data_IF_948737195258
#
_entry.id   IF_948737195258
#
_cell.length_a   1.000
_cell.length_b   1.000
_cell.length_c   1.000
_cell.angle_alpha   90.00
_cell.angle_beta   90.00
_cell.angle_gamma   90.00
#
_symmetry.space_group_name_H-M   'P 1'
#
loop_
_entity.id
_entity.type
_entity.pdbx_description
1 polymer ?
#
# COMPACT_ATOMS: atom_id res chain seq x y z
N UNK A 1 -24.16 12.01 -7.23
CA UNK A 1 -24.05 13.12 -6.66
C UNK A 1 -23.31 14.06 -6.47
N UNK A 2 -23.41 15.31 -6.16
CA UNK A 2 -22.37 16.43 -6.16
C UNK A 2 -21.39 16.06 -5.11
N UNK A 3 -20.22 16.16 -5.19
CA UNK A 3 -19.10 16.08 -4.25
C UNK A 3 -19.60 16.93 -2.75
N UNK A 4 -19.26 16.14 -1.82
CA UNK A 4 -19.21 16.95 -0.75
C UNK A 4 -18.75 18.20 -0.60
N UNK A 5 -18.48 19.33 0.08
CA UNK A 5 -17.83 20.20 0.56
C UNK A 5 -16.24 19.91 0.85
N UNK A 6 -15.43 19.00 1.30
CA UNK A 6 -14.11 18.34 1.68
C UNK A 6 -14.27 17.60 0.07
N UNK A 7 -14.44 17.03 -0.14
CA UNK A 7 -14.49 16.22 -1.74
C UNK A 7 -14.14 17.30 -2.73
N UNK A 8 -15.53 18.49 -2.50
CA UNK A 8 -14.97 19.84 -3.98
C UNK A 8 -13.55 20.12 -3.64
N UNK A 9 -13.36 20.47 -2.38
CA UNK A 9 -11.95 21.04 -1.73
C UNK A 9 -10.89 20.14 -2.41
N UNK A 10 -10.81 18.79 -2.33
CA UNK A 10 -9.57 18.03 -2.47
C UNK A 10 -9.53 17.88 -4.16
N UNK A 11 -10.91 18.28 -4.70
CA UNK A 11 -10.54 18.12 -6.15
C UNK A 11 -10.45 19.49 -6.82
N UNK A 12 -10.01 20.16 -6.31
CA UNK A 12 -10.53 21.78 -6.49
C UNK A 12 -8.32 21.82 -6.05
N UNK A 13 -8.14 21.40 -4.85
CA UNK A 13 -6.32 20.98 -4.94
C UNK A 13 -5.42 19.68 -6.01
N UNK A 14 -6.23 18.82 -6.46
CA UNK A 14 -5.86 18.04 -7.32
C UNK A 14 -5.44 18.62 -8.60
N UNK A 15 -6.72 19.26 -9.41
CA UNK A 15 -6.56 20.08 -10.42
C UNK A 15 -6.02 21.44 -10.32
N UNK A 16 -5.27 21.72 -9.38
CA UNK A 16 -4.52 23.52 -9.11
C UNK A 16 -3.11 22.52 -9.08
N UNK A 17 -3.00 21.05 -9.10
CA UNK A 17 -1.51 20.13 -9.75
C UNK A 17 -0.91 20.30 -8.01
N UNK A 18 -1.75 20.47 -6.40
CA UNK A 18 -1.12 20.43 -5.43
C UNK A 18 -0.28 18.96 -5.08
N UNK A 19 -1.00 18.20 -5.45
CA UNK A 19 -0.71 16.94 -5.23
C UNK A 19 0.78 16.35 -6.07
N UNK A 20 0.76 17.44 -6.95
CA UNK A 20 1.63 16.63 -8.49
C UNK A 20 2.81 17.35 -8.27
N UNK A 21 2.71 18.89 -7.95
CA UNK A 21 3.51 19.82 -8.01
C UNK A 21 4.01 19.63 -6.51
N UNK A 22 3.82 20.64 -5.48
CA UNK A 22 3.04 21.19 -4.19
C UNK A 22 4.05 20.55 -3.48
N UNK A 23 3.62 18.75 -3.30
CA UNK A 23 3.85 17.55 -2.43
C UNK A 23 5.38 17.29 -2.56
N UNK A 24 6.14 17.05 -4.01
CA UNK A 24 6.95 16.92 -4.52
C UNK A 24 8.16 18.12 -4.47
N UNK A 25 7.43 18.82 -4.75
CA UNK A 25 8.57 20.22 -4.78
C UNK A 25 8.93 20.31 -2.92
N UNK A 26 8.54 20.07 -1.55
CA UNK A 26 8.35 20.56 -0.65
C UNK A 26 9.29 19.02 -0.02
N UNK A 27 8.93 17.91 -0.85
CA UNK A 27 10.11 16.99 -0.42
C UNK A 27 11.49 17.28 -0.87
N UNK A 28 11.46 17.75 -2.07
CA UNK A 28 13.30 18.07 -2.88
C UNK A 28 13.56 19.11 -2.07
N UNK A 29 12.74 20.47 -1.52
CA UNK A 29 13.56 21.16 -0.70
C UNK A 29 13.62 20.52 0.64
N UNK A 30 13.05 20.04 1.30
CA UNK A 30 13.42 19.35 2.36
C UNK A 30 14.86 18.59 2.21
N UNK A 31 14.57 17.48 1.24
CA UNK A 31 16.03 16.85 0.80
C UNK A 31 17.29 17.48 1.03
N UNK A 32 17.21 18.37 -0.37
CA UNK A 32 18.27 19.08 -0.71
C UNK A 32 18.55 19.98 0.46
N UNK A 33 17.79 20.65 1.54
CA UNK A 33 17.98 21.72 2.50
C UNK A 33 18.97 20.67 3.87
N UNK A 34 18.25 19.52 3.92
CA UNK A 34 18.58 18.81 5.23
C UNK A 34 20.25 18.42 4.36
N UNK A 35 20.62 17.64 3.40
CA UNK A 35 21.79 17.59 2.60
C UNK A 35 22.98 18.62 2.60
N UNK A 36 22.31 20.14 2.78
CA UNK A 36 23.57 20.95 2.37
C UNK A 36 23.56 21.50 4.19
N UNK A 37 22.48 21.31 4.61
CA UNK A 37 23.03 21.64 6.56
C UNK A 37 23.49 20.26 7.13
N UNK A 38 23.62 19.13 6.43
CA UNK A 38 24.37 18.41 7.16
C UNK A 38 26.14 18.49 6.82
N UNK A 39 26.17 18.62 5.60
CA UNK A 39 27.09 18.25 5.06
C UNK A 39 28.17 20.33 4.73
N UNK A 40 27.67 20.78 5.54
CA UNK A 40 28.36 21.91 5.56
C UNK A 40 28.93 22.88 4.77
N UNK A 41 28.75 22.82 3.42
CA UNK A 41 29.30 22.95 2.22
C UNK A 41 29.76 24.81 2.59
N UNK A 42 28.94 25.01 2.86
CA UNK A 42 28.79 26.43 2.90
C UNK A 42 28.54 27.49 4.61
N UNK A 43 29.15 26.54 5.51
CA UNK A 43 29.87 26.48 6.34
C UNK A 43 28.34 26.49 7.37
N UNK A 44 29.16 26.37 8.99
CA UNK A 44 27.53 26.10 10.14
C UNK A 44 26.76 27.05 10.25
N UNK A 45 26.69 27.96 9.92
CA UNK A 45 26.04 29.05 10.07
C UNK A 45 24.97 29.61 8.85
N UNK A 46 25.41 28.80 7.50
CA UNK A 46 24.97 29.36 6.70
C UNK A 46 22.88 28.58 5.86
N UNK A 47 22.64 28.79 7.40
CA UNK A 47 21.11 27.99 7.26
C UNK A 47 20.37 28.80 6.16
N UNK A 48 20.09 30.00 6.00
CA UNK A 48 19.76 31.07 5.00
C UNK A 48 19.77 31.04 3.85
N UNK A 49 21.25 30.72 3.37
CA UNK A 49 21.80 30.42 2.07
C UNK A 49 21.26 28.78 1.62
N UNK A 50 21.49 28.22 2.69
CA UNK A 50 20.85 26.75 1.85
C UNK A 50 19.72 26.48 2.02
N UNK A 51 18.87 27.18 3.04
CA UNK A 51 17.48 27.15 2.24
C UNK A 51 17.18 27.92 1.24
N UNK A 52 17.59 29.11 0.66
CA UNK A 52 17.57 29.50 -0.58
C UNK A 52 17.66 28.45 -1.72
N UNK A 53 19.41 28.01 -1.48
CA UNK A 53 19.63 27.09 -2.83
C UNK A 53 18.92 25.79 -2.97
N UNK A 54 18.43 25.26 -1.56
CA UNK A 54 17.38 24.02 -1.62
C UNK A 54 15.66 24.50 -1.87
N UNK A 55 15.51 25.89 -1.91
CA UNK A 55 14.39 25.93 -2.41
C UNK A 55 14.34 26.45 -4.43
N UNK A 56 15.75 26.86 -4.59
CA UNK A 56 15.88 27.31 -6.35
C UNK A 56 15.92 26.06 -6.99
N UNK A 57 16.58 24.73 -5.95
CA UNK A 57 16.83 23.53 -6.52
C UNK A 57 15.66 22.70 -6.14
N UNK A 58 14.71 22.81 -5.68
CA UNK A 58 13.43 22.40 -5.64
C UNK A 58 12.36 22.58 -6.86
N UNK A 59 12.36 24.32 -7.09
CA UNK A 59 11.15 25.22 -8.24
C UNK A 59 12.04 23.99 -9.58
N UNK A 60 13.55 24.32 -9.33
CA UNK A 60 14.07 23.67 -10.96
C UNK A 60 13.86 21.88 -11.16
N UNK A 61 14.13 21.03 -9.85
CA UNK A 61 13.53 19.72 -10.38
C UNK A 61 11.83 19.71 -10.61
N UNK A 62 10.97 20.49 -9.90
CA UNK A 62 9.61 20.07 -10.50
C UNK A 62 9.11 20.87 -11.39
N UNK A 63 9.65 21.86 -11.81
CA UNK A 63 9.98 23.06 -13.40
C UNK A 63 10.36 22.03 -14.38
N UNK A 64 11.51 21.08 -14.35
CA UNK A 64 12.01 20.41 -15.21
C UNK A 64 10.68 18.93 -15.40
N UNK A 65 10.67 18.34 -13.95
CA UNK A 65 10.26 17.56 -14.51
C UNK A 65 8.78 17.23 -14.29
N UNK A 66 8.04 18.00 -14.31
CA UNK A 66 6.64 18.39 -14.56
C UNK A 66 5.52 17.42 -13.48
N UNK A 67 4.42 16.88 -13.86
CA UNK A 67 3.92 16.11 -13.16
C UNK A 67 4.41 14.38 -13.23
N UNK A 68 5.05 14.11 -13.91
CA UNK A 68 5.92 12.66 -14.11
C UNK A 68 6.56 12.70 -12.68
N UNK A 69 7.37 13.34 -11.50
CA UNK A 69 7.57 13.25 -10.40
C UNK A 69 6.63 13.20 -9.14
N UNK A 70 5.12 14.15 -10.03
CA UNK A 70 3.95 13.81 -8.92
C UNK A 70 3.33 12.90 -8.83
N UNK A 71 3.02 12.25 -10.29
CA UNK A 71 2.74 10.86 -10.44
C UNK A 71 3.24 9.43 -10.31
N UNK A 72 4.80 9.82 -10.00
CA UNK A 72 5.75 8.41 -9.45
C UNK A 72 5.74 8.27 -8.15
N UNK A 73 5.38 9.51 -7.73
CA UNK A 73 5.04 9.87 -5.97
C UNK A 73 4.06 9.47 -5.43
N UNK A 74 2.99 9.85 -6.13
CA UNK A 74 1.27 8.93 -6.06
C UNK A 74 1.41 7.91 -6.39
N UNK A 75 2.24 7.36 -7.07
CA UNK A 75 1.88 5.65 -7.78
C UNK A 75 2.63 5.01 -6.41
N UNK A 76 4.10 5.15 -5.97
CA UNK A 76 4.62 4.36 -5.24
C UNK A 76 4.18 5.05 -3.69
N UNK A 77 3.99 5.96 -3.28
CA UNK A 77 3.26 6.04 -2.04
C UNK A 77 1.80 5.81 -1.63
N UNK A 78 0.70 6.10 -2.97
CA UNK A 78 -0.64 5.09 -2.98
C UNK A 78 -0.25 4.08 -2.86
N UNK A 79 0.00 3.46 -4.31
CA UNK A 79 -0.03 1.99 -4.41
C UNK A 79 0.72 1.44 -3.22
N UNK A 80 2.03 1.62 -2.39
CA UNK A 80 2.40 1.00 -1.38
C UNK A 80 1.25 1.13 -0.23
N UNK A 81 0.80 2.05 -0.14
CA UNK A 81 0.31 2.80 1.39
C UNK A 81 -1.40 1.73 1.03
N UNK A 82 -1.64 0.90 0.12
CA UNK A 82 -2.98 0.27 -0.29
C UNK A 82 -2.25 -1.04 0.27
N UNK A 83 -1.11 -1.71 0.00
CA UNK A 83 -0.09 -2.93 -0.03
C UNK A 83 -0.12 -2.96 1.30
N UNK A 84 0.72 -2.18 2.32
CA UNK A 84 0.80 -2.05 3.55
C UNK A 84 -0.83 -2.13 4.07
N UNK A 85 -1.79 -1.37 3.92
CA UNK A 85 -2.72 -1.33 4.31
C UNK A 85 -3.83 -3.16 4.20
N UNK A 86 -3.31 -3.83 3.20
CA UNK A 86 -3.75 -5.21 3.12
C UNK A 86 -2.74 -6.12 3.68
N UNK A 87 -1.72 -5.96 3.94
CA UNK A 87 -0.67 -7.03 4.76
C UNK A 87 -0.89 -6.67 6.22
N UNK A 88 -1.30 -4.99 6.71
CA UNK A 88 -1.98 -4.87 7.78
C UNK A 88 -3.25 -5.50 8.02
N UNK A 89 -4.17 -5.93 7.43
CA UNK A 89 -5.42 -6.17 7.55
C UNK A 89 -4.95 -7.88 7.88
N UNK A 90 -4.01 -8.58 6.70
CA UNK A 90 -3.82 -9.30 6.64
C UNK A 90 -3.12 -9.88 8.56
N UNK A 91 -2.35 -9.57 8.72
CA UNK A 91 -1.64 -9.46 10.00
C UNK A 91 -2.99 -9.63 11.45
N UNK A 92 -3.97 -8.42 11.04
CA UNK A 92 -4.44 -8.60 11.81
C UNK A 92 -5.55 -9.46 12.16
N UNK A 93 -6.13 -9.90 11.15
CA UNK A 93 -6.86 -11.53 10.94
C UNK A 93 -5.90 -12.44 11.28
N UNK A 94 -4.62 -12.57 11.28
CA UNK A 94 -3.92 -13.72 11.87
C UNK A 94 -3.18 -13.33 13.18
N UNK A 95 -3.34 -12.56 13.30
CA UNK A 95 -3.41 -12.18 15.42
C UNK A 95 -4.82 -12.29 15.71
N UNK A 96 -6.00 -11.63 15.48
CA UNK A 96 -7.60 -12.51 16.06
C UNK A 96 -7.34 -13.79 15.81
N UNK A 97 -6.72 -14.96 15.00
CA UNK A 97 -6.83 -15.73 15.20
C UNK A 97 -5.87 -16.83 15.97
N UNK A 98 -5.02 -15.86 16.73
CA UNK A 98 -4.21 -16.71 17.27
C UNK A 98 -2.87 -17.08 17.26
N UNK A 99 -2.65 -16.89 15.25
CA UNK A 99 -1.37 -17.54 14.63
C UNK A 99 -0.60 -16.49 15.24
N UNK A 100 0.98 -17.60 15.35
CA UNK A 100 2.11 -16.60 15.91
C UNK A 100 2.97 -17.19 15.03
N UNK A 101 3.81 -16.06 14.90
CA UNK A 101 5.05 -15.94 13.33
C UNK A 101 6.10 -17.50 13.71
N UNK A 102 6.05 -17.93 14.64
CA UNK A 102 7.08 -19.36 15.33
C UNK A 102 5.79 -20.47 14.48
N UNK A 103 4.61 -20.39 14.26
CA UNK A 103 3.72 -21.36 13.63
C UNK A 103 3.70 -21.47 12.11
N UNK A 104 4.97 -21.21 11.43
CA UNK A 104 5.36 -20.90 10.10
C UNK A 104 5.80 -22.17 9.84
N UNK A 105 5.21 -23.43 9.56
CA UNK A 105 5.89 -24.81 9.62
C UNK A 105 4.79 -25.36 9.74
N UNK A 106 3.28 -25.28 10.92
CA UNK A 106 2.64 -26.61 10.70
C UNK A 106 1.55 -26.57 10.21
N UNK A 107 1.20 -27.67 10.02
CA UNK A 107 0.06 -27.91 8.73
C UNK A 107 -1.09 -27.73 9.39
N UNK A 108 -1.10 -26.12 10.32
CA UNK A 108 -2.27 -26.09 10.61
C UNK A 108 -3.49 -25.35 10.00
N UNK A 109 -4.65 -26.15 9.98
CA UNK A 109 -5.49 -26.10 9.14
C UNK A 109 -6.04 -24.24 9.37
N UNK A 110 -5.75 -23.60 10.67
CA UNK A 110 -6.74 -22.40 10.88
C UNK A 110 -5.68 -21.34 9.78
N UNK A 111 -4.17 -21.71 9.70
CA UNK A 111 -3.63 -21.12 9.14
C UNK A 111 -3.62 -21.03 7.79
N UNK A 112 -4.08 -21.84 7.07
CA UNK A 112 -4.80 -21.92 5.79
C UNK A 112 -5.82 -21.41 5.69
N UNK A 113 -6.77 -20.93 6.47
CA UNK A 113 -8.17 -20.71 6.61
C UNK A 113 -8.02 -18.89 6.28
N UNK A 114 -7.22 -18.75 7.40
CA UNK A 114 -6.58 -17.30 7.48
C UNK A 114 -5.68 -16.73 6.44
N UNK A 115 -5.24 -17.42 5.40
CA UNK A 115 -4.22 -16.90 4.23
C UNK A 115 -5.69 -16.83 3.22
N UNK A 116 -6.90 -17.63 3.34
CA UNK A 116 -7.27 -17.73 2.54
C UNK A 116 -8.62 -16.48 2.69
N UNK A 117 -8.86 -16.09 3.86
CA UNK A 117 -9.78 -15.19 4.50
C UNK A 117 -8.71 -13.25 3.81
N UNK A 118 -7.44 -13.87 4.19
CA UNK A 118 -6.68 -12.36 3.38
C UNK A 118 -6.60 -12.51 1.75
N UNK A 119 -6.28 -13.59 1.10
CA UNK A 119 -6.70 -13.44 -0.17
C UNK A 119 -7.90 -13.38 -0.98
N UNK A 120 -8.74 -13.92 -0.36
CA UNK A 120 -10.25 -13.07 -0.62
C UNK A 120 -10.38 -11.43 -0.25
N UNK A 121 -9.80 -11.20 0.68
CA UNK A 121 -9.94 -9.72 1.00
C UNK A 121 -8.90 -8.66 0.19
N UNK A 122 -8.05 -9.04 -0.25
CA UNK A 122 -6.76 -8.62 -1.35
C UNK A 122 -7.74 -8.40 -2.27
N UNK A 123 -8.23 -9.83 -3.02
CA UNK A 123 -8.73 -9.43 -4.09
C UNK A 123 -10.19 -8.82 -4.46
N UNK A 124 -10.75 -8.63 -3.40
CA UNK A 124 -12.33 -7.79 -3.02
C UNK A 124 -11.72 -6.48 -2.92
N UNK A 125 -11.01 -5.73 -2.53
CA UNK A 125 -10.85 -4.85 -2.19
C UNK A 125 -10.26 -4.23 -4.16
N UNK A 126 -9.59 -4.44 -4.43
CA UNK A 126 -9.13 -4.27 -5.60
C UNK A 126 -8.12 -4.47 -6.15
N UNK A 127 -7.18 -5.52 -5.08
CA UNK A 127 -5.75 -5.72 -5.32
C UNK A 127 -5.28 -6.27 -6.35
N UNK A 128 -5.43 -6.91 -7.17
CA UNK A 128 -5.55 -7.02 -9.24
C UNK A 128 -5.22 -6.03 -9.99
N UNK A 129 -6.06 -5.01 -9.49
CA UNK A 129 -6.13 -3.66 -10.21
C UNK A 129 -4.43 -3.01 -9.64
N UNK A 130 -3.71 -3.60 -8.60
CA UNK A 130 -2.84 -2.58 -8.43
C UNK A 130 -1.56 -3.51 -8.72
N UNK A 131 -1.65 -4.58 -9.44
CA UNK A 131 -0.27 -5.67 -9.90
C UNK A 131 -0.50 -5.37 -11.38
N UNK A 132 -1.32 -4.22 -12.01
CA UNK A 132 -1.63 -4.41 -13.27
C UNK A 132 -2.32 -4.96 -14.16
N UNK A 133 -2.88 -6.33 -13.54
CA UNK A 133 -4.10 -6.68 -13.82
C UNK A 133 -5.26 -6.74 -13.52
N UNK A 134 -6.05 -6.01 -15.21
CA UNK A 134 -7.33 -5.91 -15.22
C UNK A 134 -8.31 -6.89 -15.04
N UNK A 135 -8.46 -7.22 -14.23
CA UNK A 135 -9.93 -8.56 -13.79
C UNK A 135 -10.95 -7.88 -14.15
N UNK A 136 -11.62 -8.28 -14.85
CA UNK A 136 -13.29 -8.17 -14.83
C UNK A 136 -13.79 -8.40 -13.70
N UNK A 137 -15.22 -7.63 -13.55
CA UNK A 137 -16.05 -7.88 -12.30
C UNK A 137 -16.36 -9.74 -12.17
N UNK A 138 -16.45 -10.32 -13.37
CA UNK A 138 -17.06 -11.50 -13.80
C UNK A 138 -15.73 -12.60 -13.04
N UNK A 139 -14.59 -11.74 -13.70
CA UNK A 139 -13.10 -12.98 -13.02
C UNK A 139 -13.23 -12.95 -11.66
N UNK A 140 -13.02 -11.79 -10.97
CA UNK A 140 -13.63 -11.80 -9.75
C UNK A 140 -14.25 -12.44 -9.03
N UNK A 141 -15.76 -11.81 -9.81
CA UNK A 141 -16.31 -13.20 -8.96
C UNK A 141 -15.97 -14.89 -9.42
N UNK A 142 -15.44 -15.14 -10.24
CA UNK A 142 -15.30 -16.22 -10.75
C UNK A 142 -13.85 -16.96 -9.87
N UNK A 143 -13.40 -16.63 -9.62
CA UNK A 143 -12.03 -16.46 -8.19
C UNK A 143 -12.86 -16.66 -7.17
N UNK A 144 -13.55 -15.66 -6.52
CA UNK A 144 -14.02 -15.52 -5.68
C UNK A 144 -14.83 -16.79 -5.40
N UNK A 145 -15.50 -17.69 -6.23
CA UNK A 145 -16.16 -18.41 -6.08
C UNK A 145 -15.71 -20.23 -5.76
N UNK A 146 -14.50 -19.97 -6.92
CA UNK A 146 -13.24 -21.16 -7.09
C UNK A 146 -12.70 -21.31 -5.07
N UNK A 147 -12.21 -19.61 -4.96
CA UNK A 147 -12.08 -19.86 -3.61
C UNK A 147 -12.99 -20.25 -2.52
N UNK A 148 -14.05 -19.96 -2.41
CA UNK A 148 -15.08 -20.53 -1.50
C UNK A 148 -15.39 -21.74 -1.61
N UNK A 149 -15.32 -22.71 -2.94
CA UNK A 149 -15.36 -23.80 -3.18
C UNK A 149 -14.13 -24.76 -2.60
N UNK A 150 -13.09 -24.33 -2.82
CA UNK A 150 -12.01 -24.49 -2.46
C UNK A 150 -11.61 -24.82 -0.66
N UNK A 151 -11.92 -23.77 -0.30
CA UNK A 151 -12.19 -23.39 1.56
C UNK A 151 -13.05 -24.69 1.79
N UNK A 152 -14.42 -24.87 1.41
CA UNK A 152 -15.51 -25.71 1.88
C UNK A 152 -14.95 -27.31 1.58
N UNK A 153 -14.30 -27.65 0.22
CA UNK A 153 -13.45 -29.02 -0.07
C UNK A 153 -12.67 -29.20 0.80
N UNK A 154 -11.54 -28.34 1.40
CA UNK A 154 -10.77 -28.30 2.49
C UNK A 154 -11.14 -28.40 4.07
N UNK A 155 -12.22 -27.79 4.10
CA UNK A 155 -12.92 -27.67 5.41
C UNK A 155 -13.40 -29.21 5.72
N UNK A 156 -14.16 -29.75 4.68
CA UNK A 156 -14.83 -30.83 4.35
C UNK A 156 -14.24 -32.07 5.13
N UNK A 157 -12.65 -32.09 4.05
CA UNK A 157 -11.90 -33.02 3.91
C UNK A 157 -10.93 -33.00 5.25
N UNK A 158 -10.92 -31.90 5.80
CA UNK A 158 -9.64 -32.26 7.12
C UNK A 158 -10.64 -32.53 8.01
N UNK A 159 -11.80 -32.72 8.24
CA UNK A 159 -12.93 -33.71 9.18
C UNK A 159 -12.30 -34.81 9.82
N UNK A 160 -11.32 -35.25 8.82
CA UNK A 160 -11.26 -37.10 8.71
C UNK A 160 -10.11 -37.73 9.19
N UNK A 161 -9.83 -37.05 10.50
CA UNK A 161 -8.34 -38.37 11.17
C UNK A 161 -8.91 -37.67 12.56
N UNK A 162 -9.57 -39.14 13.12
CA UNK A 162 -9.82 -39.41 14.61
C UNK A 162 -9.61 -40.72 14.84
N UNK A 163 -8.89 -41.77 14.97
CA UNK A 163 -9.17 -42.81 16.09
C UNK A 163 -9.13 -43.88 15.10
N UNK A 164 -8.37 -45.04 14.33
CA UNK A 164 -8.12 -46.47 15.28
C UNK A 164 -7.00 -46.40 15.15
N UNK A 165 -6.71 -46.90 16.58
CA UNK A 165 -5.04 -47.30 17.05
C UNK A 165 -5.66 -47.84 18.54
N UNK A 166 -6.77 -49.15 18.57
CA UNK A 166 -6.50 -49.50 19.83
C UNK A 166 -7.02 -50.90 19.89
N UNK A 167 -6.24 -52.29 19.55
CA UNK A 167 -7.23 -53.54 19.64
C UNK A 167 -5.90 -54.70 19.24
#
# INVERSE_FOLDING_TARGET
>A
MPLGIFGTLIQNLNNMGFYGFVLPWLLVFAIVYAILQKTEIFGKDAKNINGLIALIFAFFVTGYAGDAVGKFFINIFGGSSIIFGGILVFLLFLGMFGWKPSSIGDKNMWGLAALIIAVLLFLAVGGPSIAGIKLTDETMAAIFMVLVVAFAVMFITGGGKTKTDQG
#
